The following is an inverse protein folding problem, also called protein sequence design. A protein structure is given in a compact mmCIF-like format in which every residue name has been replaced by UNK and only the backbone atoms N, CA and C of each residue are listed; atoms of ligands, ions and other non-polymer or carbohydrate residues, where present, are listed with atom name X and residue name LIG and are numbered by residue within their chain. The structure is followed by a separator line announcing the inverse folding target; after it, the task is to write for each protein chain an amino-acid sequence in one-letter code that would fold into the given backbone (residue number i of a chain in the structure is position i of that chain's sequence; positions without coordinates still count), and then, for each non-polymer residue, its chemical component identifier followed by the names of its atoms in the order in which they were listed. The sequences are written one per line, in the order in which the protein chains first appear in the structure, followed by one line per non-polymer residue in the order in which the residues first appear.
data_IF_466247947110
#
_entry.id   IF_466247947110
#
_cell.length_a   1.000
_cell.length_b   1.000
_cell.length_c   1.000
_cell.angle_alpha   90.00
_cell.angle_beta   90.00
_cell.angle_gamma   90.00
#
_symmetry.space_group_name_H-M   'P 1'
#
loop_
_entity.id
_entity.type
_entity.pdbx_description
1 polymer ?
#
# COMPACT_ATOMS: atom_id res chain seq x y z
N UNK A 1 -19.06 11.60 -15.22
CA UNK A 1 -19.95 12.21 -14.25
C UNK A 1 -19.05 12.07 -13.13
N UNK A 2 -18.62 13.75 -12.57
CA UNK A 2 -18.00 14.09 -11.51
C UNK A 2 -18.79 13.99 -10.57
N UNK A 3 -19.25 13.35 -9.59
CA UNK A 3 -19.98 13.13 -8.25
C UNK A 3 -18.63 13.78 -7.46
N UNK A 4 -19.24 15.02 -7.09
CA UNK A 4 -18.27 15.76 -5.74
C UNK A 4 -19.51 15.92 -4.38
N UNK A 5 -19.11 15.44 -3.61
CA UNK A 5 -19.84 15.45 -2.29
C UNK A 5 -18.75 16.74 -1.79
N UNK A 6 -19.43 17.83 -1.42
CA UNK A 6 -18.46 19.27 -1.09
C UNK A 6 -19.29 19.22 0.60
N UNK A 7 -17.96 18.78 1.55
CA UNK A 7 -18.00 19.28 2.69
C UNK A 7 -17.09 19.93 2.84
N UNK A 8 -17.59 21.59 3.19
CA UNK A 8 -16.72 22.62 4.01
C UNK A 8 -15.27 22.87 3.23
N UNK A 9 -14.91 23.89 2.39
CA UNK A 9 -13.76 24.30 2.09
C UNK A 9 -12.39 23.54 1.82
N UNK A 10 -12.69 22.44 1.55
CA UNK A 10 -11.34 21.48 1.65
C UNK A 10 -11.50 20.50 0.46
N UNK A 11 -10.48 20.29 -0.20
CA UNK A 11 -10.12 19.21 -1.74
C UNK A 11 -10.63 18.07 -0.80
N UNK A 12 -11.38 17.70 -1.66
CA UNK A 12 -11.86 15.76 -1.03
C UNK A 12 -10.68 15.06 -1.85
N UNK A 13 -10.56 13.94 -0.52
CA UNK A 13 -9.66 13.48 -0.63
C UNK A 13 -10.15 11.81 -1.59
N UNK A 14 -11.29 11.64 -1.98
CA UNK A 14 -11.78 10.26 -2.84
C UNK A 14 -12.57 11.39 -3.58
N UNK A 15 -12.18 11.07 -5.05
CA UNK A 15 -12.84 11.05 -6.11
C UNK A 15 -13.07 9.95 -6.96
N UNK A 16 -14.82 10.03 -7.90
CA UNK A 16 -15.02 9.30 -8.62
C UNK A 16 -14.76 10.16 -10.03
N UNK A 17 -14.03 9.42 -10.74
CA UNK A 17 -13.37 10.33 -12.22
C UNK A 17 -13.80 9.15 -12.70
N UNK A 18 -14.20 8.57 -14.44
CA UNK A 18 -14.47 7.48 -15.02
C UNK A 18 -14.72 6.30 -14.58
N UNK A 19 -15.41 6.17 -13.71
CA UNK A 19 -16.04 5.28 -13.15
C UNK A 19 -14.60 4.36 -11.98
N UNK A 20 -13.39 5.00 -11.84
CA UNK A 20 -12.24 5.22 -11.03
C UNK A 20 -12.75 5.91 -9.92
N UNK A 21 -12.32 4.90 -8.59
CA UNK A 21 -12.73 5.25 -7.30
C UNK A 21 -10.64 6.02 -6.81
N UNK A 22 -10.63 7.10 -6.80
CA UNK A 22 -9.13 7.87 -7.09
C UNK A 22 -9.26 8.10 -5.44
N UNK A 23 -8.05 8.17 -4.61
CA UNK A 23 -7.15 8.55 -3.60
C UNK A 23 -6.71 9.96 -3.76
N UNK A 24 -6.52 10.89 -3.28
CA UNK A 24 -5.66 11.95 -3.90
C UNK A 24 -5.04 12.10 -2.26
N UNK A 25 -3.67 12.23 -1.70
CA UNK A 25 -3.21 12.46 -0.85
C UNK A 25 -2.69 14.04 -0.64
N UNK A 26 -2.78 14.81 0.69
CA UNK A 26 -3.09 13.94 1.61
C UNK A 26 -4.46 13.46 1.71
N UNK A 27 -4.49 12.79 2.66
CA UNK A 27 -5.82 11.74 3.37
C UNK A 27 -6.12 11.81 4.78
N UNK A 28 -7.26 12.41 5.09
CA UNK A 28 -7.35 12.35 6.47
C UNK A 28 -8.10 10.93 7.32
N UNK A 29 -8.03 10.37 8.50
CA UNK A 29 -8.82 8.94 8.95
C UNK A 29 -10.51 9.40 8.37
N UNK A 30 -11.03 10.79 8.38
CA UNK A 30 -12.54 10.31 7.74
C UNK A 30 -12.72 10.09 6.54
N UNK A 31 -11.37 10.39 5.19
CA UNK A 31 -11.86 9.81 4.65
C UNK A 31 -11.93 8.91 3.38
N UNK A 32 -11.11 7.95 4.76
CA UNK A 32 -11.53 6.36 4.82
C UNK A 32 -12.27 5.67 5.33
N UNK A 33 -13.05 6.16 5.68
CA UNK A 33 -14.45 5.72 6.43
C UNK A 33 -15.16 4.92 5.33
N UNK A 34 -15.12 5.64 4.12
CA UNK A 34 -15.97 4.96 2.85
C UNK A 34 -15.40 4.29 1.78
N UNK A 35 -13.95 3.58 2.58
CA UNK A 35 -12.90 2.84 2.09
C UNK A 35 -13.14 1.24 2.73
N UNK A 36 -13.66 0.30 1.77
CA UNK A 36 -13.71 -0.99 2.53
C UNK A 36 -12.90 -2.08 2.07
N UNK A 37 -12.34 -3.18 2.39
CA UNK A 37 -11.65 -4.48 1.83
C UNK A 37 -12.67 -4.77 0.45
N UNK A 38 -11.83 -4.69 -0.28
CA UNK A 38 -12.38 -5.06 -1.94
C UNK A 38 -12.35 -4.36 -2.35
N UNK A 39 -12.36 -3.73 -2.36
CA UNK A 39 -12.89 -1.82 -3.15
C UNK A 39 -11.22 -1.98 -3.85
N UNK A 40 -11.27 -1.18 -5.11
CA UNK A 40 -10.54 -0.78 -6.18
C UNK A 40 -10.44 0.80 -6.10
N UNK A 41 -9.29 1.07 -6.29
CA UNK A 41 -8.97 2.70 -5.37
C UNK A 41 -7.79 2.58 -6.90
N UNK A 42 -7.47 3.82 -7.20
CA UNK A 42 -6.19 4.57 -7.66
C UNK A 42 -5.42 5.63 -6.39
N UNK A 43 -4.38 5.33 -6.60
CA UNK A 43 -3.80 6.59 -5.95
C UNK A 43 -3.57 7.79 -6.53
N UNK A 44 -3.46 9.22 -6.65
CA UNK A 44 -3.07 10.28 -7.00
C UNK A 44 -2.39 11.18 -5.66
N UNK A 45 -0.95 11.73 -5.84
CA UNK A 45 0.02 12.68 -5.19
C UNK A 45 0.90 12.47 -4.72
N UNK A 46 0.98 11.82 -3.04
CA UNK A 46 2.58 11.56 -2.34
C UNK A 46 2.30 10.18 -2.20
N UNK A 47 3.70 9.77 -2.58
CA UNK A 47 3.70 8.30 -2.57
C UNK A 47 5.04 8.23 -2.51
N UNK A 48 5.70 7.63 -1.41
CA UNK A 48 7.36 7.21 -0.64
C UNK A 48 7.78 6.06 -0.84
N UNK A 49 8.77 5.49 -1.36
CA UNK A 49 9.09 3.79 -1.59
C UNK A 49 9.53 3.72 -0.28
N UNK A 50 9.12 2.67 0.74
CA UNK A 50 9.85 2.59 2.10
C UNK A 50 9.88 0.81 2.23
N UNK A 51 10.47 0.42 2.70
CA UNK A 51 10.80 -1.15 2.71
C UNK A 51 11.91 -1.77 4.14
N UNK A 52 11.81 -3.01 4.15
CA UNK A 52 12.57 -3.72 5.28
C UNK A 52 13.64 -2.35 6.38
N UNK A 53 14.78 -2.18 5.88
CA UNK A 53 15.73 -1.16 6.25
C UNK A 53 14.94 0.14 7.24
N UNK A 54 14.27 0.77 6.24
CA UNK A 54 13.78 2.12 6.22
C UNK A 54 12.94 1.74 7.78
N UNK A 55 12.00 0.53 7.18
CA UNK A 55 11.07 0.58 8.68
C UNK A 55 11.90 0.29 9.93
N UNK A 56 12.96 -0.38 9.70
CA UNK A 56 13.95 -0.94 11.38
C UNK A 56 14.28 0.39 11.50
N UNK A 57 14.98 1.22 10.82
CA UNK A 57 15.72 2.62 11.22
C UNK A 57 14.58 3.39 12.11
N UNK A 58 13.35 3.30 11.87
CA UNK A 58 12.44 3.96 12.16
C UNK A 58 12.11 3.62 13.89
N UNK A 59 11.55 2.14 13.54
CA UNK A 59 10.47 1.75 14.81
C UNK A 59 12.36 0.87 15.73
N UNK A 60 13.20 0.36 15.32
CA UNK A 60 14.03 -0.15 16.23
C UNK A 60 15.21 0.62 16.67
N UNK A 61 15.77 1.46 15.93
CA UNK A 61 16.59 2.82 15.91
C UNK A 61 16.22 4.42 16.34
N UNK A 62 14.54 4.04 16.01
CA UNK A 62 14.29 5.48 16.92
C UNK A 62 14.20 6.46 16.00
N UNK A 63 14.91 5.98 14.28
CA UNK A 63 15.22 7.41 13.71
C UNK A 63 13.98 8.12 13.54
N UNK A 64 14.13 9.90 12.96
CA UNK A 64 12.73 10.10 12.40
C UNK A 64 13.04 9.75 10.86
N UNK A 65 12.12 9.92 10.42
CA UNK A 65 12.06 9.81 8.77
C UNK A 65 12.32 11.22 7.89
N UNK A 66 12.76 11.18 7.33
CA UNK A 66 13.17 12.48 6.32
C UNK A 66 12.75 13.31 5.71
N UNK A 67 11.52 12.39 4.94
CA UNK A 67 10.34 12.74 4.53
C UNK A 67 9.01 12.29 5.10
N UNK A 68 8.25 13.91 4.58
CA UNK A 68 7.46 13.89 5.37
C UNK A 68 6.13 12.93 4.69
N UNK A 69 5.68 11.81 5.20
CA UNK A 69 4.67 10.40 5.00
C UNK A 69 3.60 10.60 5.70
N UNK A 70 3.53 11.52 6.28
CA UNK A 70 1.99 11.67 7.48
C UNK A 70 0.88 12.01 6.34
N UNK A 71 -0.79 11.38 6.67
CA UNK A 71 -1.06 11.76 5.58
C UNK A 71 -0.85 10.99 4.29
N UNK A 72 -0.05 10.36 4.22
CA UNK A 72 0.23 10.22 2.62
C UNK A 72 0.53 8.25 2.51
N UNK A 73 0.81 8.36 1.11
CA UNK A 73 0.90 6.86 1.27
C UNK A 73 2.78 6.46 1.01
N UNK A 74 2.79 5.43 1.53
CA UNK A 74 4.15 4.00 1.41
C UNK A 74 3.89 3.18 0.38
N UNK A 75 4.96 2.62 -0.18
CA UNK A 75 4.69 1.46 -1.03
C UNK A 75 6.23 0.76 -0.68
N UNK A 76 5.98 0.00 -0.48
CA UNK A 76 7.06 -1.40 -0.13
C UNK A 76 7.27 -2.18 -1.26
N UNK A 77 8.30 -0.88 -1.88
CA UNK A 77 9.58 -1.40 -3.11
C UNK A 77 10.91 -0.83 -3.20
N UNK A 78 11.22 -1.81 -4.04
CA UNK A 78 12.83 -1.08 -4.24
C UNK A 78 12.95 -1.59 -5.60
N UNK A 79 12.82 0.37 -6.06
CA UNK A 79 13.21 0.40 -7.27
C UNK A 79 14.02 0.50 -8.40
N UNK A 80 14.09 0.73 -9.40
CA UNK A 80 15.41 0.69 -10.36
C UNK A 80 14.86 2.22 -10.83
N UNK A 81 16.38 2.96 -10.39
CA UNK A 81 16.29 4.73 -10.78
C UNK A 81 17.74 4.81 -11.51
N UNK A 82 17.12 5.27 -12.35
CA UNK A 82 18.18 5.95 -13.27
C UNK A 82 18.50 7.45 -12.98
N UNK A 83 19.89 7.67 -12.35
CA UNK A 83 20.37 9.60 -12.20
C UNK A 83 20.88 9.70 -13.95
N UNK A 84 19.63 10.86 -13.73
CA UNK A 84 20.06 11.82 -14.70
C UNK A 84 20.96 13.03 -14.55
N UNK A 85 21.92 13.02 -13.32
CA UNK A 85 22.58 14.12 -12.97
C UNK A 85 21.80 15.18 -12.21
N UNK A 86 21.99 16.04 -11.19
CA UNK A 86 22.15 17.26 -10.36
C UNK A 86 20.88 16.90 -9.54
N UNK A 87 20.98 15.84 -8.81
CA UNK A 87 19.96 15.08 -8.01
C UNK A 87 18.43 14.66 -9.06
N UNK A 88 18.42 14.57 -10.19
CA UNK A 88 17.21 14.49 -10.62
C UNK A 88 17.02 13.08 -11.43
N UNK A 89 15.98 12.23 -10.92
CA UNK A 89 16.06 11.01 -10.80
C UNK A 89 14.64 10.61 -12.13
N UNK A 90 14.91 9.12 -12.46
CA UNK A 90 13.87 8.66 -13.42
C UNK A 90 13.55 7.83 -12.64
N UNK A 91 12.11 7.02 -12.29
CA UNK A 91 11.87 5.57 -12.34
C UNK A 91 11.84 5.02 -13.53
N UNK A 92 12.59 3.71 -13.35
CA UNK A 92 12.75 2.97 -14.34
C UNK A 92 11.49 2.15 -14.22
N UNK A 93 11.51 1.55 -12.89
CA UNK A 93 10.87 0.08 -12.83
C UNK A 93 10.27 -0.04 -11.23
N UNK A 94 9.41 0.48 -10.81
CA UNK A 94 8.76 0.06 -8.99
C UNK A 94 7.90 -0.53 -9.21
N UNK A 95 8.00 -2.27 -8.71
CA UNK A 95 7.13 -3.37 -8.37
C UNK A 95 7.30 -3.20 -6.74
N UNK A 96 5.99 -4.03 -6.44
CA UNK A 96 5.81 -3.99 -5.23
C UNK A 96 6.70 -5.35 -4.50
N UNK A 97 7.38 -5.39 -3.19
CA UNK A 97 7.97 -6.49 -2.46
C UNK A 97 7.01 -6.77 -1.62
N UNK A 98 7.23 -8.37 -1.11
CA UNK A 98 6.17 -8.84 -0.11
C UNK A 98 5.99 -8.09 1.35
N UNK A 99 4.84 -7.58 1.37
CA UNK A 99 4.80 -6.70 2.77
C UNK A 99 4.90 -7.22 4.25
N UNK A 100 4.02 -8.66 4.06
CA UNK A 100 4.52 -9.62 5.36
C UNK A 100 6.05 -9.61 5.80
N UNK A 101 6.97 -9.09 5.65
CA UNK A 101 8.44 -8.68 5.90
C UNK A 101 8.02 -7.60 6.44
N UNK A 102 7.10 -6.56 6.52
CA UNK A 102 7.21 -5.03 7.07
C UNK A 102 6.30 -5.56 8.47
N UNK A 103 5.45 -6.77 8.34
CA UNK A 103 4.79 -6.76 9.45
C UNK A 103 4.68 -6.05 10.84
N UNK A 104 5.74 -6.68 11.33
CA UNK A 104 6.40 -6.74 12.82
C UNK A 104 7.00 -5.49 12.88
N UNK A 105 7.05 -4.23 12.14
CA UNK A 105 7.34 -2.86 12.20
C UNK A 105 5.72 -2.20 12.47
N UNK A 106 4.88 -2.80 11.36
CA UNK A 106 3.98 -1.66 10.79
C UNK A 106 3.01 -0.89 12.05
N UNK A 107 3.04 -1.55 12.95
CA UNK A 107 2.00 -0.72 14.24
C UNK A 107 2.60 0.43 14.76
N UNK A 108 3.97 0.37 15.35
CA UNK A 108 4.43 1.19 15.34
C UNK A 108 5.40 2.31 14.54
N UNK A 109 5.35 1.84 13.11
CA UNK A 109 5.44 2.48 12.22
C UNK A 109 4.43 3.90 11.85
N UNK A 110 3.38 3.16 11.57
CA UNK A 110 2.10 3.62 11.33
C UNK A 110 1.96 4.77 12.24
N UNK A 111 2.05 4.41 13.90
CA UNK A 111 1.36 5.15 15.32
C UNK A 111 2.75 6.46 14.91
N UNK A 112 3.94 6.36 14.61
CA UNK A 112 5.11 7.12 14.63
C UNK A 112 4.90 8.37 13.31
N UNK A 113 4.61 7.60 11.93
CA UNK A 113 4.62 8.73 10.87
C UNK A 113 3.66 8.93 10.67
N UNK A 114 2.23 8.63 11.30
CA UNK A 114 1.17 9.00 10.84
C UNK A 114 0.82 8.41 9.38
N UNK A 115 1.58 7.68 8.63
CA UNK A 115 1.02 7.44 7.05
C UNK A 115 0.06 6.48 7.45
N UNK A 116 -0.97 6.67 6.15
CA UNK A 116 -2.20 6.39 5.95
C UNK A 116 -2.66 5.12 5.06
N UNK A 117 -1.79 5.49 4.09
CA UNK A 117 -1.61 4.15 3.25
C UNK A 117 -0.94 3.40 3.01
N UNK A 118 -0.69 2.44 2.89
CA UNK A 118 0.23 1.20 3.09
C UNK A 118 0.16 0.49 1.61
N UNK A 119 0.82 0.40 0.67
CA UNK A 119 0.97 -0.09 -0.65
C UNK A 119 1.98 -1.32 -0.58
N UNK A 120 1.32 -2.94 -1.12
CA UNK A 120 2.55 -3.75 -1.64
C UNK A 120 1.59 -4.80 -1.97
N UNK A 121 2.64 -5.87 -1.62
CA UNK A 121 2.04 -7.22 -2.30
C UNK A 121 1.94 -8.55 -1.59
N UNK A 122 0.66 -9.29 -1.41
CA UNK A 122 0.59 -10.19 -0.43
C UNK A 122 -0.37 -9.78 0.79
N UNK A 123 -0.47 -10.10 1.65
CA UNK A 123 -1.25 -9.85 2.91
C UNK A 123 -0.87 -9.52 3.93
N UNK A 124 -1.10 -8.81 4.69
CA UNK A 124 -1.03 -8.61 6.40
C UNK A 124 -1.36 -8.95 7.56
N UNK A 125 -1.01 -9.30 8.26
CA UNK A 125 -1.77 -9.57 9.76
C UNK A 125 -2.33 -8.84 11.10
N UNK A 126 -2.40 -9.03 11.98
CA UNK A 126 -2.66 -8.71 13.35
C UNK A 126 -1.94 -7.23 13.72
N UNK A 127 -0.65 -6.78 13.47
CA UNK A 127 -0.27 -5.92 13.88
C UNK A 127 -0.85 -4.87 12.99
N UNK A 128 -0.45 -4.79 11.43
CA UNK A 128 -1.23 -4.52 10.31
C UNK A 128 -2.60 -3.59 10.58
N UNK A 129 -3.51 -5.15 11.01
CA UNK A 129 -4.96 -4.58 11.41
C UNK A 129 -5.20 -3.48 12.13
N UNK A 130 -4.58 -4.14 13.52
CA UNK A 130 -4.54 -3.24 14.52
C UNK A 130 -3.95 -1.79 14.07
N UNK A 131 -2.76 -1.81 13.44
CA UNK A 131 -2.54 -0.49 12.81
C UNK A 131 -3.00 0.10 11.92
N UNK A 132 -4.39 -0.32 11.24
CA UNK A 132 -5.11 0.34 10.26
C UNK A 132 -6.52 0.78 10.89
N UNK A 133 -6.84 0.30 12.03
CA UNK A 133 -8.00 0.30 12.94
C UNK A 133 -7.87 1.40 13.80
N UNK A 134 -6.81 1.35 14.72
CA UNK A 134 -6.40 2.53 15.54
C UNK A 134 -5.81 3.71 15.31
N UNK A 135 -4.73 3.85 14.53
CA UNK A 135 -4.71 5.40 13.80
C UNK A 135 -5.33 5.37 12.11
N UNK A 136 -6.40 4.66 11.54
CA UNK A 136 -6.74 5.12 10.39
C UNK A 136 -6.12 4.85 9.27
N UNK A 137 -5.48 4.37 8.91
CA UNK A 137 -5.18 3.55 8.03
C UNK A 137 -5.87 2.40 7.28
N UNK A 138 -5.29 2.68 5.68
CA UNK A 138 -5.67 1.22 5.05
C UNK A 138 -3.94 0.48 4.41
N UNK A 139 -4.45 -0.81 4.36
CA UNK A 139 -3.66 -1.23 3.79
C UNK A 139 -3.78 -1.90 2.10
N UNK A 140 -3.43 -1.94 1.15
CA UNK A 140 -3.85 -2.00 -0.12
C UNK A 140 -2.67 -2.63 -0.92
N UNK A 141 -3.13 -3.48 -1.83
CA UNK A 141 -2.08 -4.89 -2.63
C UNK A 141 -2.13 -4.19 -4.25
N UNK A 142 -1.35 -4.31 -4.26
CA UNK A 142 -0.54 -3.88 -6.26
C UNK A 142 0.12 -5.47 -7.03
N UNK A 143 -1.16 -5.29 -7.69
CA UNK A 143 -0.94 -6.46 -8.18
C UNK A 143 0.87 -6.81 -9.23
N UNK A 144 1.76 -7.53 -8.91
CA UNK A 144 2.49 -7.99 -9.04
C UNK A 144 2.42 -8.26 -11.13
N UNK A 145 4.35 -7.91 -11.23
CA UNK A 145 4.37 -8.20 -12.56
C UNK A 145 4.10 -6.88 -13.58
N UNK A 146 4.02 -5.95 -12.98
CA UNK A 146 3.26 -4.52 -13.96
C UNK A 146 4.35 -3.51 -13.49
N UNK A 147 5.67 -3.67 -13.29
CA UNK A 147 6.54 -2.69 -12.65
C UNK A 147 6.49 -1.82 -12.98
N UNK A 148 7.21 -1.69 -14.69
CA UNK A 148 6.82 -0.84 -15.88
C UNK A 148 5.83 -0.22 -16.10
N UNK A 149 4.85 -0.88 -16.28
CA UNK A 149 3.52 -0.06 -15.81
C UNK A 149 3.24 0.91 -14.90
N UNK A 150 4.01 0.84 -13.79
CA UNK A 150 3.52 1.03 -12.72
C UNK A 150 4.72 2.50 -12.50
N UNK A 151 6.06 2.31 -13.48
CA UNK A 151 6.56 3.25 -13.78
C UNK A 151 6.38 4.61 -14.08
N UNK A 152 5.48 4.26 -15.25
CA UNK A 152 4.81 5.38 -15.94
C UNK A 152 3.94 6.54 -15.05
N UNK A 153 3.05 5.79 -13.83
CA UNK A 153 2.23 6.15 -13.05
C UNK A 153 2.74 7.21 -12.08
N UNK A 154 4.21 7.17 -12.00
CA UNK A 154 5.54 8.21 -11.02
C UNK A 154 5.42 9.59 -12.12
N UNK A 155 4.63 10.48 -11.89
CA UNK A 155 5.18 11.97 -12.29
C UNK A 155 6.39 12.27 -12.63
N UNK A 156 6.78 12.49 -10.97
CA UNK A 156 8.43 13.10 -10.31
C UNK A 156 8.56 12.40 -9.05
N UNK A 157 10.27 12.53 -9.13
CA UNK A 157 10.71 11.73 -7.92
C UNK A 157 11.06 13.30 -7.39
N UNK A 158 10.76 13.64 -6.13
CA UNK A 158 10.70 14.83 -5.71
C UNK A 158 11.89 14.66 -5.36
N UNK A 159 12.12 13.58 -4.44
CA UNK A 159 13.52 13.76 -3.58
C UNK A 159 13.50 12.50 -3.06
N UNK A 160 15.23 12.13 -2.68
CA UNK A 160 15.66 10.63 -2.50
C UNK A 160 16.17 10.98 -1.11
N UNK A 161 16.28 10.45 0.08
CA UNK A 161 16.70 10.18 1.37
C UNK A 161 16.67 8.97 1.66
N UNK A 162 18.07 9.06 2.77
CA UNK A 162 19.10 7.75 2.99
C UNK A 162 19.50 7.43 1.70
N UNK A 163 19.80 7.77 0.76
CA UNK A 163 20.80 7.23 0.21
C UNK A 163 21.77 6.36 0.43
N UNK A 164 22.41 6.58 1.78
CA UNK A 164 23.70 5.40 1.93
C UNK A 164 22.89 3.82 2.32
N UNK A 165 21.78 4.05 2.55
CA UNK A 165 21.13 2.18 2.33
C UNK A 165 21.01 1.50 0.83
N UNK A 166 21.79 2.19 -0.21
CA UNK A 166 21.75 1.70 -1.03
C UNK A 166 20.17 2.08 -2.22
N UNK A 167 20.18 2.54 -3.19
CA UNK A 167 19.03 2.74 -4.58
C UNK A 167 17.31 1.31 -4.01
N UNK A 168 17.53 0.12 -3.63
CA UNK A 168 16.31 -0.57 -3.24
C UNK A 168 15.78 0.04 -1.73
N UNK A 169 16.63 0.23 -0.93
CA UNK A 169 16.10 1.17 0.60
C UNK A 169 16.10 2.82 0.76
N UNK A 170 16.90 3.15 -0.40
CA UNK A 170 16.36 4.46 -0.14
C UNK A 170 15.11 4.89 -0.36
N UNK A 171 14.46 6.22 0.21
CA UNK A 171 13.38 6.74 0.31
C UNK A 171 12.91 7.41 -0.77
N UNK A 172 12.59 6.94 -1.66
CA UNK A 172 11.92 7.80 -2.85
C UNK A 172 10.54 8.70 -2.64
N UNK A 173 10.79 9.60 -2.75
CA UNK A 173 9.20 10.24 -2.57
C UNK A 173 9.27 10.96 -4.11
N UNK A 174 8.02 10.27 -4.51
CA UNK A 174 6.94 10.30 -5.58
C UNK A 174 5.86 11.31 -5.52
N UNK A 175 5.74 11.85 -7.12
CA UNK A 175 4.67 12.11 -7.14
C UNK A 175 4.11 11.09 -8.07
N UNK A 176 2.75 10.70 -7.91
CA UNK A 176 1.74 9.90 -8.48
C UNK A 176 0.34 10.57 -9.38
N UNK A 177 0.23 9.96 -10.21
CA UNK A 177 -1.23 10.01 -10.90
C UNK A 177 -1.94 9.04 -11.47
N UNK A 178 -3.22 8.53 -10.59
CA UNK A 178 -3.71 7.22 -10.30
C UNK A 178 -3.04 6.17 -10.92
N UNK A 179 -2.01 6.12 -9.71
CA UNK A 179 -1.66 5.15 -9.07
C UNK A 179 -1.90 3.54 -8.68
N UNK A 180 -2.15 2.00 -10.05
CA UNK A 180 -3.02 1.09 -9.27
C UNK A 180 -3.19 0.15 -10.82
N UNK A 181 -4.39 -0.48 -10.42
CA UNK A 181 -5.35 -0.37 -9.71
C UNK A 181 -4.60 -1.03 -8.26
N UNK A 182 -5.35 -0.96 -7.03
CA UNK A 182 -5.04 -1.23 -5.74
C UNK A 182 -6.22 -1.68 -5.38
N UNK A 183 -6.02 -3.14 -4.78
CA UNK A 183 -7.00 -3.62 -3.70
C UNK A 183 -6.87 -3.33 -2.44
N UNK A 184 -7.86 -2.81 -1.97
CA UNK A 184 -8.26 -2.53 -0.63
C UNK A 184 -7.81 -3.67 0.28
N UNK A 185 -7.05 -4.11 1.14
CA UNK A 185 -7.05 -5.39 2.06
C UNK A 185 -7.33 -6.00 3.62
N UNK A 186 -6.45 -4.40 3.97
CA UNK A 186 -7.20 -4.14 5.36
C UNK A 186 -7.84 -2.26 5.29
N UNK A 187 -8.98 -2.66 5.83
CA UNK A 187 -9.32 -1.36 5.98
C UNK A 187 -9.52 -0.91 6.95
N UNK A 188 -9.76 0.64 7.43
CA UNK A 188 -9.84 1.51 8.39
C UNK A 188 -10.65 0.85 9.81
N UNK A 189 -11.15 -0.02 9.61
CA UNK A 189 -11.75 -0.56 10.73
C UNK A 189 -11.48 -1.59 11.08
N UNK A 190 -9.87 -2.11 10.28
CA UNK A 190 -8.85 -3.24 10.72
C UNK A 190 -9.71 -4.73 10.04
N UNK A 191 -10.53 -4.68 9.42
CA UNK A 191 -11.19 -5.69 8.32
C UNK A 191 -9.93 -6.53 7.76
N UNK A 192 -9.80 -7.76 7.43
CA UNK A 192 -8.98 -8.22 6.33
C UNK A 192 -9.67 -8.97 5.27
N UNK A 193 -9.43 -8.49 4.53
CA UNK A 193 -9.60 -9.43 3.11
C UNK A 193 -9.41 -10.81 3.11
N UNK A 194 -7.81 -11.15 3.15
CA UNK A 194 -7.15 -12.51 3.13
C UNK A 194 -7.99 -13.28 4.03
N UNK A 195 -7.75 -12.82 5.78
CA UNK A 195 -8.42 -13.91 6.85
C UNK A 195 -9.60 -14.19 6.34
N UNK A 196 -10.90 -12.98 6.01
CA UNK A 196 -12.27 -13.61 5.38
C UNK A 196 -12.16 -14.18 4.40
N UNK A 197 -11.47 -14.39 3.57
CA UNK A 197 -11.45 -14.93 2.30
C UNK A 197 -10.54 -16.50 2.34
N UNK A 198 -9.90 -16.41 3.64
CA UNK A 198 -9.27 -17.78 3.68
C UNK A 198 -10.28 -19.07 4.47
N UNK A 199 -11.29 -18.16 5.13
CA UNK A 199 -12.28 -19.11 5.84
C UNK A 199 -13.49 -19.47 5.09
N UNK A 200 -13.79 -18.82 4.14
CA UNK A 200 -14.49 -19.27 3.06
C UNK A 200 -13.74 -19.94 1.84
N UNK A 201 -12.89 -20.26 1.69
CA UNK A 201 -11.88 -20.97 0.94
C UNK A 201 -11.31 -22.47 0.97
N UNK A 202 -11.42 -22.57 2.60
CA UNK A 202 -11.02 -23.47 3.72
C UNK A 202 -12.13 -24.37 3.28
N UNK A 203 -13.33 -23.62 3.55
CA UNK A 203 -14.79 -24.48 3.66
C UNK A 203 -14.98 -25.26 2.17
N UNK A 204 -14.35 -24.22 0.97
CA UNK A 204 -14.53 -25.43 -0.10
C UNK A 204 -14.03 -25.98 -0.77
N UNK A 205 -12.59 -26.00 0.12
CA UNK A 205 -11.38 -26.74 -0.27
C UNK A 205 -11.70 -27.90 -0.13
N UNK A 206 -12.17 -28.30 1.70
CA UNK A 206 -12.11 -29.02 2.55
C UNK A 206 -13.92 -30.06 1.73
N UNK A 207 -14.33 -29.04 1.39
CA UNK A 207 -15.50 -30.06 0.19
C UNK A 207 -15.08 -30.71 -0.89
N UNK A 208 -14.37 -29.91 -1.82
CA UNK A 208 -13.84 -30.36 -3.00
C UNK A 208 -12.36 -31.51 -2.56
N UNK A 209 -11.86 -31.57 -1.56
CA UNK A 209 -10.65 -32.93 -1.06
C UNK A 209 -12.20 -34.01 -1.04
N UNK A 210 -12.95 -33.85 -0.04
CA UNK A 210 -13.71 -35.09 0.24
C UNK A 210 -14.51 -35.50 -1.01
N UNK A 211 -15.09 -34.59 -2.33
CA UNK A 211 -15.82 -34.90 -3.47
C UNK A 211 -14.14 -35.87 -4.33
N UNK A 212 -13.34 -35.65 -4.16
CA UNK A 212 -11.78 -36.00 -5.15
C UNK A 212 -11.49 -36.97 -3.96
N UNK A 213 -11.44 -37.42 -2.85
CA UNK A 213 -11.22 -38.42 -2.56
C UNK A 213 -12.15 -39.78 -2.81
N UNK A 214 -13.05 -39.79 -2.83
CA UNK A 214 -14.22 -40.71 -3.38
C UNK A 214 -13.78 -41.18 -4.36
N UNK A 215 -13.33 -40.10 -5.31
CA UNK A 215 -12.88 -40.74 -6.83
C UNK A 215 -11.78 -41.00 -7.41
N UNK A 216 -10.78 -40.44 -6.03
CA UNK A 216 -8.79 -41.40 -5.97
C UNK A 216 -9.14 -42.20 -5.20
N UNK A 217 -8.97 -43.99 -5.91
CA UNK A 217 -8.62 -44.81 -4.78
C UNK A 217 -7.53 -44.78 -4.34
N UNK A 218 -6.39 -43.98 -4.25
CA UNK A 218 -4.93 -44.29 -3.87
C UNK A 218 -5.37 -43.16 -2.42
N UNK A 219 -6.40 -42.72 -2.15
CA UNK A 219 -5.85 -41.36 -1.37
C UNK A 219 -6.50 -42.38 -0.07
N UNK A 220 -6.39 -42.78 0.79
CA UNK A 220 -6.63 -43.58 1.87
C UNK A 220 -6.09 -42.77 2.99
#
# INVERSE_FOLDING_TARGET
LIIKKEHGGNKMAVEIRDGKKILVTPVSKEDLKDIHIGDIIYLTGDLTTCRDVAHRRVVEEGREIPVNVKDAAILHAGPIIRSLGDDKYEMVSVGPTTSMRMEKFEYEFVETTGVRVILGKGGMKENTQRACKDFGAIHCVFPAGNAVVAAVEVEEIVEAQWKDLGMPETLWHCKVKEFGPLIVSIDSYGRNYFEEKKVEYNKKKDEQIEIISRQVGFIK
#
